data_IF_137592187316
#
_entry.id   IF_137592187316
#
_cell.length_a   1.000
_cell.length_b   1.000
_cell.length_c   1.000
_cell.angle_alpha   90.00
_cell.angle_beta   90.00
_cell.angle_gamma   90.00
#
_symmetry.space_group_name_H-M   'P 1'
#
loop_
_entity.id
_entity.type
_entity.pdbx_description
1 polymer ?
#
# COMPACT_ATOMS: atom_id res chain seq x y z
N UNK A 1 -0.10 13.51 1.48
CA UNK A 1 0.80 12.63 2.19
C UNK A 1 2.35 12.89 1.73
N UNK A 2 3.03 12.67 2.03
CA UNK A 2 4.73 12.67 1.75
C UNK A 2 4.34 11.21 1.50
N UNK A 3 5.97 11.22 1.04
CA UNK A 3 6.47 9.95 0.08
C UNK A 3 6.71 8.75 1.79
N UNK A 4 7.27 8.80 2.36
CA UNK A 4 7.15 8.45 4.12
C UNK A 4 5.90 8.12 4.31
N UNK A 5 5.17 9.11 4.77
CA UNK A 5 3.60 8.71 4.58
C UNK A 5 3.11 7.32 4.11
N UNK A 6 3.44 7.29 2.80
CA UNK A 6 2.39 6.12 1.96
C UNK A 6 3.38 5.10 2.37
N UNK A 7 4.94 4.84 2.53
CA UNK A 7 5.41 4.56 2.59
C UNK A 7 4.81 3.53 4.05
N UNK A 8 5.32 3.89 4.94
CA UNK A 8 4.67 3.56 6.57
C UNK A 8 2.94 3.23 6.60
N UNK A 9 2.38 4.01 5.59
CA UNK A 9 0.86 3.29 4.94
C UNK A 9 1.05 1.67 4.60
N UNK A 10 1.78 1.51 3.52
CA UNK A 10 1.81 0.66 2.53
C UNK A 10 2.46 -0.97 3.94
N UNK A 11 3.54 -0.62 4.60
CA UNK A 11 3.56 -1.50 5.00
C UNK A 11 3.30 -1.63 6.92
N UNK A 12 2.50 -0.84 7.18
CA UNK A 12 1.42 -1.45 8.21
C UNK A 12 0.39 -2.00 7.72
N UNK A 13 -0.19 -1.77 6.09
CA UNK A 13 -1.44 -2.74 5.74
C UNK A 13 -0.37 -4.41 5.11
N UNK A 14 0.91 -4.04 4.65
CA UNK A 14 1.13 -5.04 4.38
C UNK A 14 2.91 -5.10 4.76
N UNK A 15 2.90 -6.31 6.00
CA UNK A 15 3.63 -5.97 7.21
C UNK A 15 4.92 -6.99 5.99
N UNK A 16 5.02 -7.22 4.84
CA UNK A 16 5.87 -8.43 4.21
C UNK A 16 6.32 -7.13 3.10
N UNK A 17 6.23 -5.91 2.90
CA UNK A 17 6.34 -4.78 2.17
C UNK A 17 7.84 -4.57 2.89
N UNK A 18 9.16 -4.19 2.14
CA UNK A 18 10.43 -3.85 2.88
C UNK A 18 10.15 -2.01 2.22
N UNK A 19 10.61 -1.28 3.02
CA UNK A 19 10.47 0.29 3.08
C UNK A 19 11.88 0.09 1.66
N UNK A 20 12.99 -0.47 2.23
CA UNK A 20 13.70 -0.38 1.13
C UNK A 20 13.39 -0.43 -0.27
N UNK A 21 12.46 -1.21 -0.52
CA UNK A 21 11.63 -1.45 -1.85
C UNK A 21 10.67 -0.59 -2.17
N UNK A 22 10.43 0.46 -1.30
CA UNK A 22 9.46 0.83 -1.59
C UNK A 22 9.80 2.26 -1.66
N UNK A 23 10.88 2.66 -1.36
CA UNK A 23 11.71 3.86 -1.55
C UNK A 23 12.20 3.96 -3.05
N UNK A 24 11.88 3.00 -4.06
CA UNK A 24 12.51 3.00 -5.25
C UNK A 24 11.49 3.45 -5.65
N UNK A 25 10.11 3.37 -5.54
CA UNK A 25 8.79 4.02 -6.18
C UNK A 25 8.71 5.09 -6.20
N UNK A 26 8.35 5.86 -7.10
CA UNK A 26 7.57 7.32 -7.20
C UNK A 26 6.52 7.18 -6.49
N UNK A 27 6.25 8.53 -5.77
CA UNK A 27 5.23 8.95 -5.12
C UNK A 27 3.74 8.76 -5.34
N UNK A 28 3.56 9.02 -6.57
CA UNK A 28 2.63 8.79 -7.32
C UNK A 28 2.42 6.51 -7.53
N UNK A 29 3.21 6.08 -8.02
CA UNK A 29 3.55 4.82 -7.96
C UNK A 29 3.03 4.45 -6.60
N UNK A 30 3.65 5.02 -5.50
CA UNK A 30 3.05 4.28 -4.17
C UNK A 30 1.93 4.55 -3.72
N UNK A 31 1.03 5.60 -3.99
CA UNK A 31 -0.52 6.04 -4.27
C UNK A 31 -1.10 5.06 -5.14
N UNK A 32 -0.85 4.63 -6.02
CA UNK A 32 -1.65 3.75 -6.46
C UNK A 32 -1.09 2.29 -6.09
N UNK A 33 0.00 1.77 -5.53
CA UNK A 33 0.01 0.57 -4.62
C UNK A 33 -0.88 0.65 -3.46
N UNK A 34 -0.85 1.74 -2.82
CA UNK A 34 -1.73 1.68 -1.65
C UNK A 34 -3.12 1.19 -1.76
N UNK A 35 -3.67 2.30 -3.26
CA UNK A 35 -4.68 1.99 -3.22
C UNK A 35 -5.46 1.27 -3.79
N UNK A 36 -4.52 0.29 -4.63
CA UNK A 36 -5.04 -1.20 -4.72
C UNK A 36 -4.85 -2.41 -4.24
N UNK A 37 -3.66 -2.00 -2.67
CA UNK A 37 -4.10 -2.65 -1.34
C UNK A 37 -5.32 -2.22 -0.63
N UNK A 38 -5.98 -1.20 -0.82
CA UNK A 38 -7.47 -1.19 0.05
C UNK A 38 -8.27 -1.79 -0.59
N UNK A 39 -8.33 -1.27 -1.87
CA UNK A 39 -9.25 -2.14 -2.82
C UNK A 39 -9.51 -3.81 -3.13
N UNK A 40 -8.22 -4.35 -3.27
CA UNK A 40 -7.98 -5.86 -2.76
C UNK A 40 -8.62 -6.59 -1.43
N UNK A 41 -8.42 -5.42 -0.32
CA UNK A 41 -8.85 -5.69 1.18
C UNK A 41 -10.31 -5.58 1.29
N UNK A 42 -10.93 -4.11 0.10
CA UNK A 42 -12.57 -4.62 0.27
C UNK A 42 -13.18 -5.71 -0.33
N UNK A 43 -12.66 -6.23 -1.49
CA UNK A 43 -13.19 -7.76 -2.70
C UNK A 43 -12.82 -8.57 -1.66
N UNK A 44 -12.08 -8.48 -1.03
CA UNK A 44 -12.17 -9.73 -0.10
C UNK A 44 -12.96 -10.05 0.68
N UNK A 45 -13.09 -8.70 1.64
CA UNK A 45 -14.35 -8.96 2.52
C UNK A 45 -15.71 -8.79 2.19
N UNK A 46 -15.80 -8.86 0.63
CA UNK A 46 -17.23 -8.93 0.16
C UNK A 46 -16.85 -10.26 -0.47
N UNK A 47 -16.07 -11.05 -1.06
CA UNK A 47 -16.43 -12.39 -1.34
C UNK A 47 -16.46 -13.35 -0.21
N UNK A 48 -15.89 -12.48 0.81
CA UNK A 48 -16.20 -14.15 2.58
C UNK A 48 -17.17 -13.57 2.73
N UNK A 49 -18.07 -12.28 2.54
CA UNK A 49 -19.83 -12.12 2.97
C UNK A 49 -20.62 -13.06 1.88
#
# INVERSE_FOLDING_TARGET
>A
MSKYDLIKFICEINRTAKSDFLEKFSEDELSRYLDNLMQLDLEKLALCA
#
